data_IF_359902093216
#
_entry.id   IF_359902093216
#
_cell.length_a   1.000
_cell.length_b   1.000
_cell.length_c   1.000
_cell.angle_alpha   90.00
_cell.angle_beta   90.00
_cell.angle_gamma   90.00
#
_symmetry.space_group_name_H-M   'P 1'
#
loop_
_entity.id
_entity.type
_entity.pdbx_description
1 polymer ?
#
# COMPACT_ATOMS: atom_id res chain seq x y z
N UNK A 1 -52.35 -34.24 60.50
CA UNK A 1 -51.72 -32.64 60.84
C UNK A 1 -50.38 -32.86 61.39
N UNK A 2 -49.05 -32.70 60.41
CA UNK A 2 -49.09 -31.36 59.66
C UNK A 2 -47.69 -31.46 58.99
N UNK A 3 -47.93 -31.74 57.90
CA UNK A 3 -46.40 -31.09 56.84
C UNK A 3 -46.16 -29.96 56.59
N UNK A 4 -44.88 -29.42 57.38
CA UNK A 4 -44.10 -28.38 56.84
C UNK A 4 -42.89 -28.12 57.34
N UNK A 5 -41.61 -28.48 56.95
CA UNK A 5 -40.70 -28.21 56.85
C UNK A 5 -39.68 -28.67 55.76
N UNK A 6 -39.61 -27.54 54.42
CA UNK A 6 -38.91 -27.48 53.56
C UNK A 6 -39.64 -26.54 52.36
N UNK A 7 -39.38 -24.84 53.19
CA UNK A 7 -39.36 -23.99 52.26
C UNK A 7 -38.71 -22.74 52.74
N UNK A 8 -37.54 -22.96 52.72
CA UNK A 8 -36.73 -21.94 53.24
C UNK A 8 -35.62 -21.92 53.03
N UNK A 9 -34.61 -22.70 51.89
CA UNK A 9 -33.05 -22.96 51.39
C UNK A 9 -33.75 -22.93 49.72
N UNK A 10 -34.54 -22.45 48.95
CA UNK A 10 -34.84 -22.29 47.89
C UNK A 10 -34.60 -21.05 47.15
N UNK A 11 -34.48 -19.93 47.60
CA UNK A 11 -34.32 -18.48 47.21
C UNK A 11 -32.89 -18.29 47.79
N UNK A 12 -32.04 -18.19 47.73
CA UNK A 12 -30.58 -18.38 47.40
C UNK A 12 -29.88 -19.08 47.23
N UNK A 13 -30.58 -19.89 46.24
CA UNK A 13 -29.66 -20.51 44.68
C UNK A 13 -29.66 -19.91 44.03
N UNK A 14 -31.19 -19.13 43.54
CA UNK A 14 -31.23 -18.09 42.48
C UNK A 14 -30.88 -16.96 42.31
N UNK A 15 -29.94 -16.17 43.43
CA UNK A 15 -29.28 -15.16 43.57
C UNK A 15 -27.62 -15.69 43.14
N UNK A 16 -27.01 -17.11 43.15
CA UNK A 16 -25.63 -17.18 42.78
C UNK A 16 -25.69 -17.63 41.31
N UNK A 17 -26.80 -17.96 40.40
CA UNK A 17 -26.13 -18.26 38.97
C UNK A 17 -26.91 -17.00 38.12
N UNK A 18 -26.89 -16.05 38.53
CA UNK A 18 -26.71 -14.40 37.91
C UNK A 18 -25.32 -14.15 38.02
N UNK A 19 -24.56 -14.52 38.92
CA UNK A 19 -23.03 -14.03 38.75
C UNK A 19 -21.65 -15.27 38.44
N UNK A 20 -22.93 -15.86 37.74
CA UNK A 20 -21.22 -16.74 37.16
C UNK A 20 -21.51 -16.61 35.43
N UNK A 21 -22.47 -15.36 34.61
CA UNK A 21 -22.67 -15.08 33.55
C UNK A 21 -21.90 -13.97 32.95
N UNK A 22 -21.47 -13.11 33.92
CA UNK A 22 -21.03 -11.78 34.26
C UNK A 22 -19.53 -11.95 33.66
N UNK A 23 -19.27 -12.78 32.72
CA UNK A 23 -17.62 -12.70 32.11
C UNK A 23 -16.99 -13.63 30.46
N UNK A 24 -18.09 -12.78 29.86
CA UNK A 24 -18.30 -13.23 28.52
C UNK A 24 -18.57 -12.62 27.83
N UNK A 25 -19.03 -11.24 27.92
CA UNK A 25 -19.29 -10.34 27.16
C UNK A 25 -17.82 -9.27 26.58
N UNK A 26 -16.36 -9.81 27.18
CA UNK A 26 -15.20 -9.05 27.50
C UNK A 26 -14.42 -9.94 26.03
N UNK A 27 -14.42 -10.75 25.75
CA UNK A 27 -13.55 -11.61 25.03
C UNK A 27 -13.81 -11.46 23.74
N UNK A 28 -15.07 -11.15 23.19
CA UNK A 28 -14.98 -10.98 21.51
C UNK A 28 -14.12 -9.41 21.10
N UNK A 29 -13.51 -8.77 21.55
CA UNK A 29 -12.94 -7.40 21.43
C UNK A 29 -11.31 -7.55 21.04
N UNK A 30 -10.89 -8.89 22.14
CA UNK A 30 -9.54 -9.11 22.23
C UNK A 30 -8.99 -10.15 21.38
N UNK A 31 -10.46 -11.00 20.99
CA UNK A 31 -9.50 -12.03 20.16
C UNK A 31 -10.23 -11.89 18.32
N UNK A 32 -10.49 -10.70 18.57
CA UNK A 32 -10.20 -10.59 16.99
C UNK A 32 -8.90 -9.50 16.41
N UNK A 33 -7.95 -9.06 17.39
CA UNK A 33 -6.83 -8.25 17.05
C UNK A 33 -5.73 -9.59 16.98
N UNK A 34 -6.32 -10.55 17.76
CA UNK A 34 -5.19 -11.79 17.88
C UNK A 34 -5.67 -12.97 16.95
N UNK A 35 -6.09 -12.44 15.90
CA UNK A 35 -6.39 -13.42 14.21
C UNK A 35 -4.89 -13.93 13.87
N UNK A 36 -4.65 -14.99 13.67
CA UNK A 36 -3.55 -15.59 13.69
C UNK A 36 -4.08 -15.74 11.88
N UNK A 37 -3.09 -14.63 11.48
CA UNK A 37 -3.22 -14.10 10.18
C UNK A 37 -2.32 -15.24 9.61
N UNK A 38 -2.37 -15.83 7.97
CA UNK A 38 -1.74 -16.46 7.46
C UNK A 38 -1.09 -15.52 6.98
N UNK A 39 0.89 -16.31 6.81
CA UNK A 39 1.51 -15.33 5.95
C UNK A 39 1.67 -14.92 4.71
N UNK A 40 1.79 -13.93 4.29
CA UNK A 40 1.42 -13.69 3.14
C UNK A 40 2.61 -14.95 1.89
N UNK A 41 3.25 -15.93 2.49
CA UNK A 41 3.74 -16.43 1.46
C UNK A 41 3.69 -18.04 2.42
N UNK A 42 3.56 -19.13 1.70
CA UNK A 42 4.33 -20.56 2.40
C UNK A 42 5.33 -20.74 2.29
N UNK A 43 5.89 -20.65 3.97
CA UNK A 43 6.91 -20.83 4.63
C UNK A 43 7.74 -22.51 4.17
N UNK A 44 8.59 -22.03 3.39
CA UNK A 44 9.07 -23.95 2.74
C UNK A 44 10.29 -24.17 4.45
N UNK A 45 10.35 -25.59 4.42
CA UNK A 45 11.05 -26.03 5.51
C UNK A 45 12.06 -25.98 5.12
N UNK A 46 12.74 -25.86 3.89
CA UNK A 46 14.11 -25.05 3.46
C UNK A 46 14.65 -23.93 4.65
N UNK A 47 14.19 -23.01 4.43
CA UNK A 47 14.00 -21.62 4.67
C UNK A 47 15.06 -22.02 6.35
N UNK A 48 16.07 -20.98 6.07
CA UNK A 48 16.93 -20.72 7.25
C UNK A 48 16.77 -19.13 7.71
N UNK A 49 15.79 -19.38 8.87
CA UNK A 49 16.05 -18.04 10.02
C UNK A 49 17.19 -17.49 9.91
N UNK A 50 17.40 -16.03 9.55
CA UNK A 50 18.73 -15.34 9.62
C UNK A 50 17.98 -14.59 10.81
N UNK A 51 17.23 -13.67 11.03
CA UNK A 51 17.10 -12.98 12.10
C UNK A 51 15.77 -12.60 12.55
N UNK A 52 15.04 -12.24 13.80
CA UNK A 52 13.99 -12.03 14.09
C UNK A 52 14.27 -9.93 14.50
N UNK A 53 13.35 -9.34 13.97
CA UNK A 53 13.46 -7.87 14.32
C UNK A 53 12.21 -7.90 14.67
N UNK A 54 11.77 -7.41 16.08
CA UNK A 54 10.67 -7.34 16.35
C UNK A 54 10.37 -5.82 16.55
N UNK A 55 8.89 -5.18 16.15
CA UNK A 55 8.93 -3.83 16.21
C UNK A 55 8.96 -2.65 16.91
N UNK A 56 9.28 -3.29 17.97
CA UNK A 56 10.12 -2.42 19.43
C UNK A 56 11.24 -2.12 19.22
N UNK A 57 12.04 -2.59 18.40
CA UNK A 57 13.51 -2.37 17.63
C UNK A 57 13.01 -1.28 16.56
N UNK A 58 12.55 -1.60 15.57
CA UNK A 58 12.39 -0.59 14.47
C UNK A 58 11.91 0.52 15.20
N UNK A 59 11.52 0.39 15.87
CA UNK A 59 10.38 1.96 16.24
C UNK A 59 11.57 2.86 16.81
N UNK A 60 12.35 1.99 17.77
CA UNK A 60 13.75 3.32 18.26
C UNK A 60 14.72 3.47 17.40
N UNK A 61 14.59 2.41 16.00
CA UNK A 61 15.71 3.32 15.10
C UNK A 61 15.83 4.54 14.52
N UNK A 62 16.57 5.18 14.41
CA UNK A 62 16.97 6.32 13.99
C UNK A 62 17.64 6.79 12.93
N UNK A 63 17.87 7.58 11.74
CA UNK A 63 18.72 7.86 10.53
C UNK A 63 18.50 10.34 11.20
N UNK A 64 19.78 10.38 11.20
CA UNK A 64 19.53 12.03 11.40
C UNK A 64 20.89 11.85 10.18
N UNK A 65 20.40 13.52 9.65
CA UNK A 65 20.85 14.05 8.28
C UNK A 65 20.68 13.05 7.32
N UNK A 66 19.69 12.28 6.66
CA UNK A 66 19.41 12.18 5.22
C UNK A 66 19.53 13.30 4.70
N UNK A 67 20.79 12.88 3.13
CA UNK A 67 20.88 14.29 2.77
C UNK A 67 19.66 14.20 1.67
N UNK A 68 19.35 15.39 0.45
CA UNK A 68 18.39 15.28 -0.46
C UNK A 68 18.87 14.80 -1.68
N UNK A 69 18.06 13.46 -2.31
CA UNK A 69 18.48 12.93 -3.02
C UNK A 69 18.59 13.61 -4.25
N UNK A 70 19.21 13.40 -4.97
CA UNK A 70 19.76 13.78 -6.33
C UNK A 70 18.89 13.26 -7.80
N UNK A 71 18.38 13.75 -8.88
CA UNK A 71 17.56 13.23 -9.79
C UNK A 71 18.37 13.23 -10.69
N UNK A 72 18.84 11.45 -11.01
CA UNK A 72 19.49 11.08 -12.07
C UNK A 72 18.83 10.86 -13.60
N UNK A 73 17.53 10.62 -13.14
CA UNK A 73 16.56 10.62 -14.83
C UNK A 73 15.43 10.55 -14.17
N UNK A 74 14.56 11.30 -16.00
CA UNK A 74 13.33 11.58 -15.59
C UNK A 74 12.87 11.41 -16.95
N UNK A 75 12.01 10.30 -16.50
CA UNK A 75 10.93 9.79 -17.40
C UNK A 75 10.01 9.49 -17.85
N UNK A 76 8.76 10.03 -18.73
CA UNK A 76 7.35 9.56 -19.23
C UNK A 76 6.98 10.94 -19.82
N UNK A 77 5.39 11.02 -19.27
CA UNK A 77 4.87 12.15 -19.33
C UNK A 77 3.60 12.68 -18.88
N UNK A 78 3.41 13.49 -18.65
CA UNK A 78 2.03 13.88 -17.16
C UNK A 78 1.03 15.03 -18.50
N UNK A 79 -0.25 14.76 -17.87
CA UNK A 79 -1.34 15.62 -18.02
C UNK A 79 -1.33 16.50 -16.66
N UNK A 80 -2.04 17.36 -17.96
CA UNK A 80 -1.80 18.97 -16.55
C UNK A 80 -3.49 18.20 -15.53
N UNK A 81 -2.81 18.81 -14.31
CA UNK A 81 -3.91 19.18 -13.41
C UNK A 81 -5.20 19.84 -13.70
N UNK A 82 -6.74 19.17 -13.77
CA UNK A 82 -8.21 20.18 -13.89
C UNK A 82 -8.72 20.58 -12.66
N UNK A 83 -8.05 21.67 -12.38
CA UNK A 83 -8.09 22.93 -11.33
C UNK A 83 -9.73 22.65 -11.20
N UNK A 84 -10.58 22.85 -11.99
CA UNK A 84 -12.10 22.49 -11.54
C UNK A 84 -12.24 21.65 -10.87
N UNK A 85 -11.89 20.38 -10.71
CA UNK A 85 -12.11 19.66 -9.87
C UNK A 85 -11.74 19.73 -8.22
N UNK A 86 -11.18 20.68 -7.95
CA UNK A 86 -11.72 21.31 -6.63
C UNK A 86 -12.50 21.72 -6.18
N UNK A 87 -13.63 22.28 -7.31
CA UNK A 87 -14.75 22.51 -6.74
C UNK A 87 -16.38 21.08 -6.25
N UNK A 88 -15.34 20.15 -6.41
CA UNK A 88 -16.43 18.63 -6.19
C UNK A 88 -16.56 18.98 -4.85
N UNK A 89 -18.22 18.91 -4.11
CA UNK A 89 -18.46 18.68 -2.96
C UNK A 89 -19.54 17.59 -3.04
N UNK A 90 -20.01 17.44 -1.57
CA UNK A 90 -21.21 16.42 -1.55
C UNK A 90 -22.05 16.76 -1.87
N UNK A 91 -22.54 18.16 -2.29
CA UNK A 91 -24.01 18.33 -2.90
C UNK A 91 -23.35 18.19 -4.70
N UNK A 92 -22.15 18.47 -4.70
CA UNK A 92 -21.94 18.58 -6.49
C UNK A 92 -21.09 17.55 -6.53
N UNK A 93 -21.48 16.70 -6.51
CA UNK A 93 -20.65 15.01 -6.99
C UNK A 93 -20.58 14.96 -8.45
N UNK A 94 -19.38 14.25 -8.70
CA UNK A 94 -19.11 14.08 -10.33
C UNK A 94 -19.29 12.68 -10.17
N UNK A 95 -19.40 11.76 -11.12
CA UNK A 95 -19.38 10.47 -11.24
C UNK A 95 -18.35 10.06 -11.56
N UNK A 96 -17.42 8.58 -11.01
CA UNK A 96 -16.48 8.56 -11.30
C UNK A 96 -16.52 7.83 -12.79
N UNK A 97 -15.31 8.30 -13.68
CA UNK A 97 -15.45 7.93 -15.14
C UNK A 97 -14.40 6.57 -14.59
N UNK A 98 -14.58 5.15 -15.35
CA UNK A 98 -13.39 4.27 -15.93
C UNK A 98 -12.68 4.55 -17.24
N UNK A 99 -11.17 4.21 -17.26
CA UNK A 99 -9.66 3.94 -17.65
C UNK A 99 -9.80 2.89 -18.43
N UNK A 100 -10.09 2.37 -18.85
CA UNK A 100 -9.87 0.83 -18.89
C UNK A 100 -8.52 0.68 -19.58
N UNK A 101 -8.60 2.00 -20.70
CA UNK A 101 -7.46 2.00 -22.13
C UNK A 101 -6.18 2.55 -21.40
N UNK A 102 -5.85 3.06 -19.96
CA UNK A 102 -4.88 3.14 -19.21
C UNK A 102 -4.24 2.38 -18.99
N UNK A 103 -2.81 1.77 -19.30
CA UNK A 103 -2.12 0.82 -18.57
C UNK A 103 -1.29 1.33 -17.13
N UNK A 104 -1.59 0.78 -16.52
CA UNK A 104 -0.62 1.12 -15.02
C UNK A 104 0.31 0.14 -14.82
N UNK A 105 1.38 0.12 -14.91
CA UNK A 105 2.78 -0.44 -14.90
C UNK A 105 3.22 -0.66 -13.57
N UNK A 106 2.63 -1.98 -12.87
CA UNK A 106 3.26 -2.63 -11.57
C UNK A 106 4.79 -3.18 -11.38
N UNK A 107 5.82 -2.66 -12.68
CA UNK A 107 7.04 -3.59 -12.64
C UNK A 107 7.94 -3.53 -11.21
N UNK A 108 8.30 -4.17 -11.01
CA UNK A 108 9.31 -4.70 -10.12
C UNK A 108 11.00 -4.42 -10.25
N UNK A 109 11.67 -4.06 -9.34
CA UNK A 109 12.80 -3.40 -9.41
C UNK A 109 13.78 -4.29 -10.30
N UNK A 110 13.73 -5.58 -10.72
CA UNK A 110 14.35 -6.30 -11.43
C UNK A 110 14.16 -5.98 -12.99
N UNK A 111 12.47 -6.03 -13.45
CA UNK A 111 12.39 -6.36 -14.22
C UNK A 111 12.05 -4.29 -14.99
N UNK A 112 12.60 -3.44 -14.07
CA UNK A 112 12.88 -2.25 -14.75
C UNK A 112 14.45 -2.17 -15.41
N UNK A 113 13.99 -1.42 -16.85
CA UNK A 113 15.04 -1.71 -17.47
C UNK A 113 16.39 0.01 -16.99
N UNK A 114 15.46 0.70 -16.87
CA UNK A 114 16.33 2.03 -16.02
C UNK A 114 17.24 1.59 -14.92
N UNK A 115 16.62 0.56 -14.23
CA UNK A 115 17.54 0.58 -12.75
C UNK A 115 18.61 -1.12 -13.07
N UNK A 116 18.28 -1.53 -14.66
CA UNK A 116 18.95 -2.70 -14.79
C UNK A 116 20.49 -2.34 -15.20
N UNK A 117 20.19 -0.70 -16.56
CA UNK A 117 21.09 0.13 -16.85
C UNK A 117 21.97 1.03 -15.89
N UNK A 118 21.52 1.24 -14.68
CA UNK A 118 21.68 2.07 -13.75
C UNK A 118 22.90 1.02 -12.89
N UNK A 119 22.63 -0.29 -12.87
CA UNK A 119 22.74 -1.17 -11.92
C UNK A 119 24.53 -1.78 -12.99
N UNK A 120 24.07 -1.92 -13.92
CA UNK A 120 25.48 -1.93 -15.28
C UNK A 120 26.91 -1.45 -15.09
N UNK A 121 25.87 0.29 -14.96
CA UNK A 121 27.19 1.53 -15.06
C UNK A 121 27.64 1.36 -13.29
N UNK A 122 27.17 0.60 -12.10
CA UNK A 122 27.57 0.46 -10.72
C UNK A 122 27.77 1.94 -10.31
N UNK A 123 26.60 2.46 -10.73
CA UNK A 123 26.45 3.73 -9.93
C UNK A 123 26.14 3.71 -8.50
N UNK A 124 25.51 2.27 -8.14
CA UNK A 124 24.94 1.88 -6.86
C UNK A 124 25.18 0.91 -6.35
N UNK A 125 24.51 0.53 -4.81
CA UNK A 125 24.84 -0.57 -4.17
C UNK A 125 23.06 -1.61 -3.82
N UNK A 126 22.23 -0.25 -3.32
CA UNK A 126 21.40 -0.46 -3.27
C UNK A 126 19.84 -0.28 -4.52
N UNK A 127 18.88 -1.06 -5.23
CA UNK A 127 17.75 -0.62 -5.91
C UNK A 127 16.83 -0.80 -5.06
N UNK A 128 15.74 -0.31 -5.51
CA UNK A 128 14.34 -0.17 -4.75
C UNK A 128 13.19 0.51 -5.45
N UNK A 129 11.80 0.32 -5.41
CA UNK A 129 10.93 1.02 -6.11
C UNK A 129 9.98 1.70 -4.43
N UNK A 130 9.35 3.03 -4.73
CA UNK A 130 8.78 3.53 -3.54
C UNK A 130 8.16 2.79 -2.91
N UNK A 131 7.09 2.05 -3.57
CA UNK A 131 6.76 1.60 -3.08
C UNK A 131 6.94 0.16 -1.96
N UNK A 132 8.16 -0.27 -2.12
CA UNK A 132 8.85 -1.04 -1.42
C UNK A 132 9.40 -0.52 -0.26
N UNK A 133 10.33 0.45 -0.64
CA UNK A 133 10.55 1.38 0.35
C UNK A 133 9.67 2.08 1.20
N UNK A 134 8.24 2.43 0.70
CA UNK A 134 7.41 3.20 1.40
C UNK A 134 7.06 2.09 2.65
N UNK A 135 6.86 0.66 2.39
CA UNK A 135 6.42 -0.74 3.22
C UNK A 135 7.35 -0.88 4.15
N UNK A 136 8.77 -0.78 3.60
CA UNK A 136 10.23 -0.56 5.19
C UNK A 136 9.61 0.11 5.69
N UNK A 137 9.99 1.66 5.58
CA UNK A 137 9.49 2.47 6.21
C UNK A 137 8.71 2.88 7.23
N UNK A 138 7.42 2.45 6.69
CA UNK A 138 6.15 2.15 7.57
C UNK A 138 5.73 0.68 7.77
N UNK A 139 6.74 -0.17 7.91
CA UNK A 139 6.68 -1.57 8.57
C UNK A 139 5.79 -1.94 10.07
N UNK A 140 6.11 -0.66 10.77
CA UNK A 140 6.01 -0.65 12.18
C UNK A 140 4.23 -0.69 11.95
N UNK A 141 3.95 -0.08 11.38
CA UNK A 141 2.02 -0.16 11.08
C UNK A 141 1.48 -0.73 10.65
N UNK A 142 1.89 -1.78 9.94
CA UNK A 142 1.54 -2.48 8.99
C UNK A 142 0.72 -3.72 9.85
N UNK A 143 -0.25 -4.20 9.49
CA UNK A 143 -1.14 -5.10 10.51
C UNK A 143 -1.41 -6.73 9.51
N UNK A 144 -1.50 -6.44 7.61
CA UNK A 144 -1.52 -7.54 7.01
C UNK A 144 -0.29 -7.79 6.74
N UNK A 145 0.11 -9.58 6.55
CA UNK A 145 1.33 -9.48 6.32
C UNK A 145 1.50 -9.73 4.75
N UNK A 146 2.81 -9.05 4.32
CA UNK A 146 3.57 -9.02 3.57
C UNK A 146 5.07 -9.32 3.36
N UNK A 147 5.97 -9.57 2.14
CA UNK A 147 6.82 -10.23 1.83
C UNK A 147 7.54 -9.24 0.79
N UNK A 148 9.19 -9.40 0.70
CA UNK A 148 9.88 -8.56 0.18
C UNK A 148 10.80 -9.91 -0.41
N UNK A 149 11.24 -9.81 -1.42
CA UNK A 149 12.28 -10.36 -2.25
C UNK A 149 13.79 -9.65 -2.18
N UNK A 150 14.55 -9.82 -1.29
CA UNK A 150 15.92 -9.32 -1.45
C UNK A 150 16.64 -10.57 -2.49
N UNK A 151 17.28 -9.97 -3.74
CA UNK A 151 18.44 -10.28 -4.31
C UNK A 151 20.09 -9.84 -4.08
N UNK A 152 20.77 -10.35 -3.63
CA UNK A 152 21.85 -10.11 -3.81
C UNK A 152 23.08 -10.51 -4.82
N UNK A 153 23.15 -9.45 -5.81
CA UNK A 153 24.52 -10.03 -6.61
C UNK A 153 25.27 -9.15 -6.47
N UNK A 154 26.13 -9.81 -6.09
CA UNK A 154 28.19 -9.26 -6.45
C UNK A 154 27.56 -8.48 -4.94
N UNK A 155 28.37 -6.82 -4.62
CA UNK A 155 27.90 -5.77 -4.18
C UNK A 155 26.95 -5.38 -4.36
N UNK A 156 25.86 -5.25 -5.07
CA UNK A 156 24.52 -4.96 -5.37
C UNK A 156 22.94 -5.91 -4.32
N UNK A 157 22.61 -5.10 -4.09
CA UNK A 157 20.98 -5.68 -3.51
C UNK A 157 20.05 -4.41 -4.40
N UNK A 158 18.96 -5.89 -4.78
CA UNK A 158 17.69 -5.90 -5.65
C UNK A 158 16.96 -5.71 -4.33
N UNK A 159 15.89 -5.13 -3.73
CA UNK A 159 14.86 -5.26 -2.95
C UNK A 159 13.35 -4.67 -4.15
N UNK A 160 13.15 -6.01 -4.48
CA UNK A 160 12.09 -6.78 -5.72
C UNK A 160 10.34 -6.68 -4.86
N UNK A 161 9.41 -7.14 -5.17
CA UNK A 161 8.00 -8.00 -4.63
C UNK A 161 8.11 -9.38 -5.79
N UNK A 162 7.50 -10.44 -4.91
CA UNK A 162 7.29 -11.63 -5.73
C UNK A 162 6.00 -10.97 -7.07
N UNK A 163 5.61 -11.79 -8.26
CA UNK A 163 4.45 -11.91 -9.33
C UNK A 163 3.95 -12.09 -8.29
N UNK A 164 1.90 -11.24 -8.24
CA UNK A 164 1.46 -11.31 -8.34
C UNK A 164 1.00 -11.01 -6.10
N UNK A 165 2.08 -10.53 -5.74
CA UNK A 165 1.98 -9.95 -4.71
C UNK A 165 0.92 -9.21 -4.22
N UNK A 166 0.15 -9.17 -3.15
CA UNK A 166 -0.74 -7.75 -2.41
C UNK A 166 -0.11 -6.19 -2.63
N UNK A 167 1.30 -6.45 -2.48
CA UNK A 167 2.14 -5.31 -2.62
C UNK A 167 1.04 -4.10 -2.92
N UNK A 168 0.82 -4.26 -4.31
CA UNK A 168 0.62 -3.07 -4.98
C UNK A 168 -1.42 -2.61 -4.85
N UNK A 169 -1.93 -3.35 -4.10
CA UNK A 169 -3.04 -3.41 -3.81
C UNK A 169 -3.25 -2.64 -2.27
N UNK A 170 -4.24 -1.65 -2.42
CA UNK A 170 -4.44 -0.83 -1.25
C UNK A 170 -5.60 -1.20 -0.20
N UNK A 171 -5.11 -1.46 0.99
CA UNK A 171 -5.46 -2.23 1.81
C UNK A 171 -6.56 -1.27 1.97
N UNK A 172 -7.84 -1.81 2.96
CA UNK A 172 -8.88 -1.19 3.62
C UNK A 172 -9.19 -1.54 4.77
N UNK A 173 -9.77 -0.67 5.70
CA UNK A 173 -9.51 -0.80 7.36
C UNK A 173 -8.28 -1.61 8.00
N UNK A 174 -7.31 -1.68 7.35
CA UNK A 174 -6.15 -2.42 7.92
C UNK A 174 -6.01 -2.25 9.50
N UNK A 175 -6.36 -1.03 10.07
CA UNK A 175 -6.28 -0.57 11.74
C UNK A 175 -7.34 -0.72 12.01
N UNK A 176 -8.21 -0.82 11.86
CA UNK A 176 -9.52 -0.33 12.39
C UNK A 176 -9.42 -1.42 13.26
N UNK A 177 -10.53 -1.61 14.77
CA UNK A 177 -10.93 -2.57 15.43
C UNK A 177 -11.52 -2.74 14.67
N UNK A 178 -13.00 -3.17 13.90
CA UNK A 178 -13.53 -4.13 13.19
C UNK A 178 -13.09 -4.10 11.98
N UNK A 179 -12.14 -5.07 11.63
CA UNK A 179 -11.47 -5.17 10.17
C UNK A 179 -12.09 -6.18 9.35
N UNK A 180 -12.34 -5.69 8.09
CA UNK A 180 -13.01 -7.13 7.45
C UNK A 180 -12.52 -7.85 6.99
N UNK A 181 -13.41 -8.73 6.97
CA UNK A 181 -13.43 -10.21 6.67
C UNK A 181 -12.48 -10.83 5.70
N UNK A 182 -11.85 -11.95 5.72
CA UNK A 182 -11.43 -13.12 4.97
C UNK A 182 -12.35 -13.68 4.52
N UNK A 183 -12.21 -14.22 3.15
CA UNK A 183 -12.92 -14.98 2.13
C UNK A 183 -13.36 -16.11 2.87
N UNK A 184 -12.58 -16.89 3.73
CA UNK A 184 -12.77 -18.18 3.85
C UNK A 184 -13.77 -18.00 5.37
N UNK A 185 -13.97 -16.75 5.98
CA UNK A 185 -15.02 -16.14 7.20
C UNK A 185 -16.56 -15.46 7.07
N UNK A 186 -15.93 -15.05 5.81
CA UNK A 186 -17.19 -14.29 5.18
C UNK A 186 -18.97 -14.72 4.40
N UNK A 187 -20.06 -15.09 4.80
CA UNK A 187 -20.84 -15.30 4.36
C UNK A 187 -21.35 -15.00 2.58
N UNK A 188 -21.60 -15.67 1.88
CA UNK A 188 -21.97 -15.21 0.35
C UNK A 188 -22.51 -13.67 0.32
N UNK A 189 -23.27 -13.26 1.20
CA UNK A 189 -23.78 -12.10 1.05
C UNK A 189 -22.82 -10.94 1.73
N UNK A 190 -21.53 -10.94 2.37
CA UNK A 190 -20.74 -10.59 2.36
C UNK A 190 -19.04 -10.48 1.67
N UNK A 191 -19.38 -11.67 0.95
CA UNK A 191 -18.36 -11.28 0.12
C UNK A 191 -18.14 -10.22 -0.62
N UNK A 192 -18.63 -9.17 -0.65
CA UNK A 192 -18.34 -8.16 -1.66
C UNK A 192 -17.47 -7.35 -0.48
N UNK A 193 -17.79 -7.53 0.90
CA UNK A 193 -16.74 -6.73 1.76
C UNK A 193 -15.66 -6.99 1.96
N UNK A 194 -15.15 -8.59 1.59
CA UNK A 194 -14.27 -8.81 2.20
C UNK A 194 -12.70 -8.39 2.17
N UNK A 195 -11.53 -8.61 2.88
CA UNK A 195 -10.40 -7.70 2.96
C UNK A 195 -9.75 -8.20 0.83
N UNK A 196 -10.07 -9.16 -0.07
CA UNK A 196 -9.61 -8.95 -0.92
C UNK A 196 -10.13 -8.27 -2.04
N UNK A 197 -11.57 -7.99 -1.91
CA UNK A 197 -12.35 -7.60 -2.66
C UNK A 197 -12.33 -5.89 -2.84
N UNK A 198 -12.38 -5.80 -1.39
CA UNK A 198 -12.68 -4.17 -1.40
C UNK A 198 -11.23 -3.76 -1.47
N UNK A 199 -9.78 -4.03 -1.55
CA UNK A 199 -8.65 -3.78 -2.04
C UNK A 199 -8.40 -3.48 -3.09
N UNK A 200 -9.29 -4.68 -4.07
CA UNK A 200 -8.76 -4.80 -5.46
C UNK A 200 -10.47 -3.57 -5.79
N UNK A 201 -11.23 -3.02 -5.07
CA UNK A 201 -11.83 -1.83 -5.13
C UNK A 201 -11.07 -0.83 -4.95
N UNK A 202 -10.59 -0.61 -4.03
CA UNK A 202 -9.90 0.50 -3.56
C UNK A 202 -8.86 0.76 -4.46
N UNK A 203 -8.19 0.00 -4.82
CA UNK A 203 -6.79 0.05 -5.87
C UNK A 203 -7.79 0.88 -7.43
N UNK A 204 -8.51 0.12 -7.73
CA UNK A 204 -9.38 0.56 -9.17
C UNK A 204 -10.37 1.93 -9.15
N UNK A 205 -10.43 2.29 -7.60
CA UNK A 205 -10.92 3.53 -7.92
C UNK A 205 -9.54 4.62 -7.97
N UNK A 206 -8.69 4.47 -6.93
CA UNK A 206 -7.61 5.29 -6.95
C UNK A 206 -6.71 5.33 -8.44
N UNK A 207 -6.93 3.88 -9.32
CA UNK A 207 -6.07 4.24 -10.96
C UNK A 207 -7.39 5.18 -11.22
N UNK A 208 -8.60 5.10 -11.60
CA UNK A 208 -9.43 5.50 -12.26
C UNK A 208 -9.63 6.87 -11.47
N UNK A 209 -9.38 6.84 -10.41
CA UNK A 209 -9.45 8.76 -9.87
C UNK A 209 -8.44 9.67 -10.49
N UNK A 210 -6.97 9.08 -10.26
CA UNK A 210 -5.96 9.54 -10.42
C UNK A 210 -5.69 10.32 -12.14
N UNK A 211 -6.21 9.58 -12.86
CA UNK A 211 -7.08 10.03 -14.13
C UNK A 211 -7.82 10.97 -14.20
N UNK A 212 -9.01 10.33 -13.80
CA UNK A 212 -10.47 11.56 -14.16
C UNK A 212 -9.88 12.92 -13.26
N UNK A 213 -8.78 13.12 -12.66
CA UNK A 213 -8.67 14.46 -12.32
C UNK A 213 -7.73 15.04 -13.02
N UNK A 214 -7.43 14.71 -14.42
CA UNK A 214 -6.44 15.36 -15.39
C UNK A 214 -6.90 15.93 -16.77
N UNK A 215 -6.74 16.92 -17.54
CA UNK A 215 -7.25 17.36 -18.44
C UNK A 215 -6.27 16.95 -19.47
N UNK A 216 -7.77 15.87 -20.54
CA UNK A 216 -7.13 15.13 -21.62
C UNK A 216 -6.47 16.21 -22.94
N UNK A 217 -5.11 16.11 -23.21
CA UNK A 217 -5.03 16.99 -24.47
C UNK A 217 -3.59 16.75 -24.20
N UNK A 218 -2.53 17.83 -24.16
CA UNK A 218 -1.71 18.27 -24.22
C UNK A 218 -1.16 17.81 -23.13
N UNK A 219 0.78 17.36 -22.74
CA UNK A 219 1.52 16.66 -21.97
C UNK A 219 2.60 17.11 -21.72
N UNK A 220 3.06 17.21 -20.76
CA UNK A 220 4.45 17.67 -20.35
C UNK A 220 4.63 16.76 -20.66
N UNK A 221 5.97 16.47 -21.48
CA UNK A 221 7.34 15.63 -21.77
C UNK A 221 8.39 15.88 -21.17
N UNK A 222 8.75 14.47 -20.10
CA UNK A 222 10.51 14.63 -19.97
C UNK A 222 11.16 14.60 -20.63
N UNK A 223 12.54 14.56 -20.78
CA UNK A 223 13.71 14.65 -21.73
C UNK A 223 14.01 12.87 -22.20
N UNK A 224 13.15 11.98 -21.57
CA UNK A 224 13.13 10.37 -22.06
C UNK A 224 11.49 10.02 -21.96
N UNK A 225 11.88 9.25 -22.95
CA UNK A 225 10.23 8.16 -23.03
C UNK A 225 10.06 7.64 -21.86
N UNK A 226 8.82 7.04 -21.66
CA UNK A 226 8.10 6.24 -20.63
C UNK A 226 9.39 4.55 -21.30
N UNK A 227 9.85 3.82 -20.81
CA UNK A 227 10.42 2.55 -21.03
C UNK A 227 9.85 1.46 -20.83
N UNK A 228 8.40 1.29 -19.96
CA UNK A 228 7.55 0.36 -20.19
C UNK A 228 6.42 0.22 -21.38
N UNK A 229 6.45 1.00 -22.20
CA UNK A 229 5.26 1.70 -23.20
C UNK A 229 5.46 0.15 -24.15
N UNK A 230 4.35 -0.25 -24.68
CA UNK A 230 4.81 -1.37 -26.04
C UNK A 230 4.15 -0.50 -26.72
N UNK A 231 4.52 -0.27 -28.52
CA UNK A 231 3.95 0.49 -29.11
C UNK A 231 2.12 0.40 -29.22
N UNK A 232 1.45 1.26 -29.63
CA UNK A 232 -0.18 1.66 -29.06
C UNK A 232 -0.41 1.42 -28.55
N UNK A 233 -0.08 1.56 -26.95
CA UNK A 233 -0.66 1.63 -25.69
C UNK A 233 -0.88 3.47 -25.60
N UNK A 234 -2.01 3.40 -24.74
CA UNK A 234 -2.01 4.50 -24.27
C UNK A 234 -2.26 4.83 -22.84
N UNK A 235 -0.97 5.46 -22.04
CA UNK A 235 -0.60 5.43 -20.84
C UNK A 235 -1.14 6.10 -20.27
N UNK A 236 -1.46 6.23 -19.23
CA UNK A 236 -1.59 6.83 -17.34
C UNK A 236 -0.26 7.60 -17.74
N UNK A 237 -1.17 8.89 -16.88
CA UNK A 237 -0.17 9.89 -16.70
C UNK A 237 0.46 9.83 -15.70
N UNK A 238 1.89 9.42 -15.90
CA UNK A 238 3.01 8.86 -14.74
C UNK A 238 4.30 9.44 -15.35
N UNK A 239 5.08 9.99 -14.18
CA UNK A 239 6.72 9.89 -14.49
C UNK A 239 7.37 9.56 -13.46
N UNK A 240 8.37 8.84 -13.78
CA UNK A 240 9.31 7.56 -13.21
C UNK A 240 10.16 8.77 -13.13
N UNK A 241 11.14 9.36 -11.69
CA UNK A 241 12.00 9.89 -11.38
C UNK A 241 12.93 8.89 -10.22
N UNK A 242 14.39 8.62 -11.97
CA UNK A 242 14.85 7.75 -10.45
C UNK A 242 16.10 8.87 -9.93
N UNK A 243 16.42 8.70 -8.08
CA UNK A 243 17.07 9.66 -7.28
C UNK A 243 18.07 9.14 -6.94
N UNK A 244 19.48 9.41 -6.81
CA UNK A 244 20.57 9.02 -5.88
C UNK A 244 20.44 9.79 -4.27
N UNK A 245 20.57 8.76 -3.67
CA UNK A 245 20.83 9.26 -1.95
C UNK A 245 21.87 8.82 -1.71
N UNK A 246 22.90 10.43 -1.72
CA UNK A 246 24.26 9.60 -1.47
C UNK A 246 24.37 8.94 0.32
N UNK A 247 24.55 7.49 0.30
CA UNK A 247 25.58 7.04 0.77
C UNK A 247 25.39 5.26 0.68
N UNK A 248 24.45 4.95 0.74
CA UNK A 248 23.78 3.02 0.04
C UNK A 248 23.23 3.07 -0.93
N UNK A 249 21.98 3.79 -1.06
CA UNK A 249 20.59 3.58 -1.69
C UNK A 249 20.78 4.35 -3.28
N UNK A 250 20.98 4.07 -4.29
CA UNK A 250 21.36 5.09 -5.69
C UNK A 250 20.56 4.81 -6.57
N UNK A 251 18.99 3.62 -6.56
CA UNK A 251 17.94 3.30 -7.61
C UNK A 251 16.61 3.59 -6.94
N UNK A 252 16.72 4.74 -6.68
CA UNK A 252 14.64 4.36 -6.30
C UNK A 252 13.68 5.37 -7.21
N UNK A 253 12.39 4.29 -8.13
CA UNK A 253 12.16 4.72 -8.96
C UNK A 253 11.01 5.13 -7.67
N UNK A 254 10.39 6.39 -7.83
CA UNK A 254 9.69 7.50 -7.79
C UNK A 254 8.30 7.70 -8.74
N UNK A 255 7.21 7.10 -9.15
CA UNK A 255 6.58 7.29 -9.30
C UNK A 255 5.62 8.60 -9.57
N UNK A 256 5.46 9.63 -10.09
CA UNK A 256 4.13 10.78 -10.23
C UNK A 256 3.30 11.07 -11.02
N UNK A 257 2.22 11.39 -10.02
CA UNK A 257 1.03 11.58 -11.37
C UNK A 257 0.35 13.31 -11.04
N UNK A 258 0.16 13.20 -12.21
CA UNK A 258 -0.44 14.74 -12.69
C UNK A 258 1.08 16.22 -12.20
N UNK A 259 1.02 17.09 -12.35
CA UNK A 259 1.57 18.36 -12.51
C UNK A 259 1.19 19.77 -11.63
N UNK A 260 0.60 18.82 -10.34
CA UNK A 260 0.39 20.06 -9.15
C UNK A 260 0.91 19.65 -8.01
N UNK A 261 2.61 19.40 -7.54
CA UNK A 261 2.95 19.84 -6.33
C UNK A 261 4.10 20.53 -6.20
N UNK A 262 3.91 21.71 -5.38
CA UNK A 262 4.46 22.93 -4.98
C UNK A 262 5.24 22.77 -3.93
N UNK A 263 6.38 21.71 -4.04
CA UNK A 263 7.45 21.41 -2.85
C UNK A 263 8.43 21.17 -3.80
N UNK A 264 9.30 22.38 -4.60
CA UNK A 264 10.44 21.91 -5.46
C UNK A 264 10.61 21.87 -6.54
N UNK A 265 9.28 21.90 -7.50
CA UNK A 265 9.22 21.23 -9.14
C UNK A 265 8.55 23.00 -9.38
N UNK A 266 10.17 23.42 -9.78
CA UNK A 266 9.38 24.70 -10.92
C UNK A 266 8.89 23.88 -12.20
N UNK A 267 7.69 24.04 -12.11
CA UNK A 267 6.93 23.81 -12.98
C UNK A 267 6.36 24.47 -14.14
N UNK A 268 6.57 25.12 -15.29
CA UNK A 268 6.43 26.17 -16.06
C UNK A 268 4.76 26.33 -16.35
N UNK A 269 4.21 27.27 -15.71
CA UNK A 269 3.17 27.68 -15.73
C UNK A 269 2.70 27.91 -17.53
N UNK A 270 1.68 27.22 -17.78
CA UNK A 270 1.17 27.68 -19.36
C UNK A 270 0.64 29.21 -18.70
N UNK A 271 1.36 30.35 -19.78
CA UNK A 271 1.23 31.82 -19.77
C UNK A 271 -0.02 31.36 -21.00
N UNK A 272 -1.31 31.90 -20.04
CA UNK A 272 -2.50 32.04 -20.74
C UNK A 272 -2.34 33.03 -22.02
N UNK A 273 -2.05 32.55 -23.11
CA UNK A 273 -1.90 32.93 -24.32
C UNK A 273 -3.44 34.11 -23.96
N UNK A 274 -3.17 35.56 -24.26
CA UNK A 274 -4.08 37.03 -24.94
C UNK A 274 -4.40 36.37 -26.29
#
# INVERSE_FOLDING_TARGET
MGQRNRQWNDRDNYRKDFRRDGRRYGGRYDDRRNQIREASVEVGDDWVLLEEIPFSTLAKCRMDNVPEGETVRECGSLEYYDKGSERISCKMEKPLKRFEHRAFHYVTTIEDPVIEELASESTGTVYATSTILALLMASTRTAYPWDIVVQRANDMLFLGKRDGSQIDLQTVNETAQDQPKEEKNASPEEKINTVRHLAIEATQINQNFSQAMLIEGDRYKFPNANPFITEGQEEASVSVKVGDEASELCGLRVDVFGTTWTGGIPIPEMEAGQ
#
